data_IF_695746653712
#
_entry.id   IF_695746653712
#
_cell.length_a   1.000
_cell.length_b   1.000
_cell.length_c   1.000
_cell.angle_alpha   90.00
_cell.angle_beta   90.00
_cell.angle_gamma   90.00
#
_symmetry.space_group_name_H-M   'P 1'
#
loop_
_entity.id
_entity.type
_entity.pdbx_description
1 polymer ?
#
# COMPACT_ATOMS: atom_id res chain seq x y z
N UNK A 1 25.49 -18.52 -15.49
CA UNK A 1 23.86 -17.86 -16.29
C UNK A 1 24.42 -16.43 -16.34
N UNK A 2 23.74 -16.24 -17.64
CA UNK A 2 23.91 -14.43 -18.10
C UNK A 2 22.53 -13.86 -17.21
N UNK A 3 22.39 -12.87 -16.30
CA UNK A 3 21.72 -12.40 -15.57
C UNK A 3 20.73 -12.47 -16.54
N UNK A 4 19.41 -12.55 -16.00
CA UNK A 4 18.18 -12.13 -16.53
C UNK A 4 16.93 -12.09 -15.69
N UNK A 5 15.84 -11.46 -15.91
CA UNK A 5 14.60 -11.40 -15.53
C UNK A 5 14.31 -12.93 -14.23
N UNK A 6 14.78 -13.97 -14.79
CA UNK A 6 14.27 -14.95 -14.20
C UNK A 6 15.10 -15.48 -12.45
N UNK A 7 16.42 -15.12 -12.99
CA UNK A 7 17.20 -14.99 -12.21
C UNK A 7 17.19 -13.74 -11.23
N UNK A 8 17.03 -12.83 -11.46
CA UNK A 8 16.41 -11.38 -10.78
C UNK A 8 15.50 -11.37 -10.15
N UNK A 9 14.43 -12.63 -10.38
CA UNK A 9 12.85 -12.92 -9.51
C UNK A 9 14.05 -13.74 -8.61
N UNK A 10 14.63 -14.73 -8.72
CA UNK A 10 15.04 -15.55 -7.53
C UNK A 10 16.17 -14.81 -6.46
N UNK A 11 16.65 -14.18 -6.99
CA UNK A 11 17.43 -13.45 -6.26
C UNK A 11 17.46 -12.38 -5.28
N UNK A 12 15.99 -11.74 -5.70
CA UNK A 12 15.31 -11.17 -5.16
C UNK A 12 14.66 -11.80 -3.65
N UNK A 13 14.01 -12.87 -4.12
CA UNK A 13 13.05 -13.45 -3.44
C UNK A 13 13.84 -14.15 -2.00
N UNK A 14 15.67 -14.75 -2.49
CA UNK A 14 16.41 -14.92 -1.38
C UNK A 14 17.00 -14.18 -0.86
N UNK A 15 16.83 -12.48 -1.25
CA UNK A 15 17.21 -11.85 -0.16
C UNK A 15 16.25 -11.66 0.63
N UNK A 16 14.68 -11.40 0.02
CA UNK A 16 14.09 -11.05 0.92
C UNK A 16 13.69 -11.98 2.25
N UNK A 17 14.79 -12.67 2.49
CA UNK A 17 14.72 -13.86 3.81
C UNK A 17 15.55 -12.76 4.55
N UNK A 18 14.80 -12.74 6.04
CA UNK A 18 15.08 -12.18 7.25
C UNK A 18 15.06 -10.10 6.82
N UNK A 19 14.20 -9.91 5.82
CA UNK A 19 14.54 -8.64 5.35
C UNK A 19 13.68 -7.55 6.52
N UNK A 20 13.20 -7.95 7.38
CA UNK A 20 12.39 -7.06 9.11
C UNK A 20 13.35 -7.06 9.03
N UNK A 21 14.61 -7.40 9.49
CA UNK A 21 15.67 -7.16 10.48
C UNK A 21 16.52 -6.33 10.15
N UNK A 22 16.82 -6.89 8.59
CA UNK A 22 17.55 -5.81 8.15
C UNK A 22 16.97 -4.44 7.97
N UNK A 23 15.70 -4.49 7.87
CA UNK A 23 14.92 -2.70 7.95
C UNK A 23 15.29 -2.37 8.93
N UNK A 24 15.35 -2.73 9.70
CA UNK A 24 15.36 -2.18 11.29
C UNK A 24 16.88 -1.51 11.52
N UNK A 25 17.95 -2.33 11.15
CA UNK A 25 18.99 -2.22 10.75
C UNK A 25 19.15 -0.57 10.40
N UNK A 26 18.58 -0.68 8.88
CA UNK A 26 18.80 0.66 8.22
C UNK A 26 18.15 1.59 8.18
N UNK A 27 17.38 1.49 8.92
CA UNK A 27 15.99 2.51 9.84
C UNK A 27 17.14 3.10 10.50
N UNK A 28 17.98 2.54 11.58
CA UNK A 28 18.97 3.05 12.76
C UNK A 28 20.18 3.65 12.04
N UNK A 29 20.45 3.32 11.07
CA UNK A 29 21.52 3.74 9.97
C UNK A 29 20.72 5.59 9.26
N UNK A 30 19.52 5.71 9.20
CA UNK A 30 19.13 6.75 8.50
C UNK A 30 18.12 6.87 7.13
N UNK A 31 18.14 5.21 7.26
CA UNK A 31 16.59 5.08 5.87
C UNK A 31 15.26 5.23 7.16
N UNK A 32 14.56 6.10 5.71
CA UNK A 32 13.02 6.93 6.47
C UNK A 32 11.90 6.12 5.52
N UNK A 33 12.48 5.38 4.67
CA UNK A 33 11.33 5.28 3.71
C UNK A 33 11.53 3.93 3.25
N UNK A 34 10.39 2.89 3.63
CA UNK A 34 10.12 1.31 3.71
C UNK A 34 10.19 1.11 1.75
N UNK A 35 9.42 2.12 1.31
CA UNK A 35 9.34 2.20 -0.01
C UNK A 35 10.49 1.91 -0.84
N UNK A 36 11.43 2.75 -0.45
CA UNK A 36 12.88 2.91 -0.72
C UNK A 36 13.98 1.93 -0.41
N UNK A 37 13.26 1.65 0.70
CA UNK A 37 14.30 0.11 1.15
C UNK A 37 14.06 -1.00 0.23
N UNK A 38 12.57 -1.56 0.29
CA UNK A 38 12.19 -2.26 -0.86
C UNK A 38 13.09 -2.21 -2.24
N UNK A 39 12.88 -1.14 -2.80
CA UNK A 39 13.63 -0.79 -4.03
C UNK A 39 14.81 -0.85 -4.20
N UNK A 40 15.64 -0.90 -3.03
CA UNK A 40 16.88 -0.75 -3.07
C UNK A 40 17.70 -2.08 -2.86
N UNK A 41 16.54 -3.17 -2.42
CA UNK A 41 16.82 -4.67 -2.05
C UNK A 41 16.68 -5.07 -3.42
N UNK A 42 15.49 -4.79 -3.88
CA UNK A 42 15.00 -5.42 -5.67
C UNK A 42 15.90 -4.73 -6.24
N UNK A 43 16.62 -3.65 -6.13
CA UNK A 43 17.95 -3.38 -7.32
C UNK A 43 18.97 -4.22 -6.95
N UNK A 44 19.54 -4.32 -5.95
CA UNK A 44 20.90 -4.61 -5.65
C UNK A 44 21.65 -5.65 -6.00
N UNK A 45 20.93 -6.66 -6.65
CA UNK A 45 20.81 -7.95 -7.72
C UNK A 45 21.52 -7.16 -8.93
N UNK A 46 21.04 -6.22 -9.57
CA UNK A 46 21.63 -5.37 -10.79
C UNK A 46 22.97 -5.00 -10.40
N UNK A 47 23.01 -4.19 -8.97
CA UNK A 47 24.22 -3.45 -9.33
C UNK A 47 25.11 -4.42 -8.88
N UNK A 48 24.97 -5.15 -7.55
CA UNK A 48 26.28 -6.93 -7.71
C UNK A 48 26.56 -6.85 -9.11
N UNK A 49 25.93 -7.90 -10.33
CA UNK A 49 25.73 -8.28 -11.41
C UNK A 49 26.96 -7.65 -11.99
N UNK A 50 26.24 -6.08 -12.44
CA UNK A 50 27.46 -4.85 -12.81
C UNK A 50 28.32 -4.43 -12.34
N UNK A 51 28.95 -4.83 -10.91
CA UNK A 51 29.97 -4.88 -10.24
C UNK A 51 31.41 -5.68 -10.58
N UNK A 52 30.19 -6.72 -10.95
CA UNK A 52 31.08 -8.14 -11.47
C UNK A 52 31.38 -8.06 -13.50
N UNK A 53 30.94 -7.03 -13.99
CA UNK A 53 31.06 -7.29 -15.01
C UNK A 53 29.99 -7.87 -16.00
N UNK A 54 29.06 -8.34 -15.46
CA UNK A 54 27.79 -8.37 -16.10
C UNK A 54 26.67 -7.69 -16.50
N UNK A 55 26.78 -7.10 -17.82
CA UNK A 55 26.24 -5.78 -18.06
C UNK A 55 25.01 -6.13 -18.76
N UNK A 56 24.66 -7.70 -19.05
CA UNK A 56 23.16 -8.60 -19.39
C UNK A 56 22.39 -7.87 -17.94
N UNK A 57 22.73 -7.44 -17.04
CA UNK A 57 21.57 -6.97 -15.76
C UNK A 57 21.48 -5.43 -16.04
N UNK A 58 22.32 -4.62 -16.82
CA UNK A 58 21.63 -3.12 -17.34
C UNK A 58 20.97 -3.52 -18.19
N UNK A 59 20.53 -4.56 -18.75
CA UNK A 59 19.49 -5.09 -19.89
C UNK A 59 18.82 -5.35 -19.30
N UNK A 60 18.61 -6.31 -18.71
CA UNK A 60 17.53 -6.51 -17.55
C UNK A 60 16.63 -5.81 -17.16
N UNK A 61 17.25 -4.48 -16.51
CA UNK A 61 16.74 -3.17 -15.82
C UNK A 61 16.52 -2.97 -16.98
N UNK A 62 16.83 -2.30 -18.21
CA UNK A 62 16.13 -1.89 -19.79
C UNK A 62 15.12 -2.59 -19.23
N UNK A 63 14.97 -3.45 -19.86
CA UNK A 63 13.87 -4.20 -20.56
C UNK A 63 12.23 -4.14 -19.55
N UNK A 64 12.90 -3.84 -18.20
CA UNK A 64 11.45 -4.06 -17.17
C UNK A 64 11.29 -2.83 -17.07
N UNK A 65 12.01 -1.60 -17.63
CA UNK A 65 11.66 -0.29 -17.26
C UNK A 65 11.38 0.13 -18.60
N UNK A 66 11.75 -0.23 -19.97
CA UNK A 66 11.48 0.11 -21.52
C UNK A 66 9.82 0.44 -21.24
N UNK A 67 9.19 1.27 -21.19
CA UNK A 67 8.48 1.88 -21.37
C UNK A 67 7.95 3.18 -20.37
N UNK A 68 8.41 3.32 -19.38
CA UNK A 68 8.90 4.85 -18.16
C UNK A 68 9.34 5.89 -18.73
N UNK A 69 10.41 5.83 -19.35
CA UNK A 69 11.14 6.70 -20.51
C UNK A 69 11.85 7.84 -20.06
N UNK A 70 13.02 6.98 -18.93
CA UNK A 70 14.11 8.06 -18.10
C UNK A 70 15.69 7.50 -18.01
N UNK A 71 15.36 6.25 -17.83
CA UNK A 71 16.80 5.65 -17.63
C UNK A 71 17.41 5.92 -16.14
N UNK A 72 16.52 6.53 -15.49
CA UNK A 72 17.26 7.69 -14.12
C UNK A 72 17.85 6.18 -13.12
N UNK A 73 17.07 5.18 -13.66
CA UNK A 73 17.69 4.36 -12.33
C UNK A 73 18.98 3.61 -12.75
N UNK A 74 19.57 3.56 -14.48
CA UNK A 74 21.28 3.03 -14.69
C UNK A 74 21.55 4.12 -14.05
N UNK A 75 21.27 6.05 -14.27
CA UNK A 75 22.19 6.75 -13.21
C UNK A 75 22.52 6.49 -11.92
N UNK A 76 21.51 6.09 -11.32
CA UNK A 76 21.48 6.04 -9.95
C UNK A 76 22.54 5.06 -9.38
N UNK A 77 22.28 3.71 -10.05
CA UNK A 77 23.18 2.58 -9.40
C UNK A 77 24.61 2.64 -9.30
N UNK A 78 25.27 3.27 -10.56
CA UNK A 78 26.41 3.34 -10.48
C UNK A 78 26.67 3.94 -9.24
N UNK A 79 26.36 4.89 -8.10
CA UNK A 79 26.83 5.94 -7.34
C UNK A 79 26.55 5.38 -6.09
N UNK A 80 25.81 4.35 -5.74
CA UNK A 80 25.44 3.51 -4.63
C UNK A 80 26.76 2.77 -4.21
N UNK A 81 27.26 2.68 -2.81
CA UNK A 81 28.28 1.93 -2.21
C UNK A 81 28.06 0.42 -1.47
N UNK A 82 26.96 0.40 -1.03
CA UNK A 82 25.90 -0.33 -0.29
C UNK A 82 24.46 -0.57 -0.33
N UNK A 83 24.05 -1.46 0.18
CA UNK A 83 22.15 -1.19 0.00
C UNK A 83 21.60 -0.07 0.82
N UNK A 84 22.10 0.16 2.08
CA UNK A 84 21.70 1.32 2.95
C UNK A 84 21.99 2.48 2.36
N UNK A 85 22.87 2.67 1.96
CA UNK A 85 23.26 4.10 0.34
C UNK A 85 22.79 3.65 -0.29
N UNK A 86 22.09 2.68 -1.12
CA UNK A 86 21.08 2.82 -2.08
C UNK A 86 19.86 3.56 -1.41
N UNK A 87 18.96 2.54 -0.73
CA UNK A 87 17.93 3.11 -0.07
C UNK A 87 18.00 4.54 0.69
N UNK A 88 18.74 5.00 1.05
CA UNK A 88 18.65 6.52 1.66
C UNK A 88 19.21 7.08 0.00
N UNK A 89 19.50 7.39 -0.55
CA UNK A 89 19.65 8.13 -1.89
C UNK A 89 18.16 7.64 -2.71
N UNK A 90 17.59 6.73 -2.70
CA UNK A 90 16.50 6.39 -3.22
C UNK A 90 15.13 7.20 -2.53
N UNK A 91 15.34 7.43 -1.37
CA UNK A 91 14.60 7.81 -0.19
C UNK A 91 14.24 9.73 -0.52
N UNK A 92 15.79 10.17 -0.81
CA UNK A 92 15.51 11.59 -1.36
C UNK A 92 15.20 11.64 -2.82
N UNK A 93 15.98 10.78 -3.83
CA UNK A 93 15.27 11.25 -4.75
C UNK A 93 13.83 10.46 -5.49
N UNK A 94 13.06 10.17 -4.98
CA UNK A 94 12.07 9.69 -4.77
C UNK A 94 11.11 10.49 -4.42
N UNK A 95 11.41 11.60 -3.61
CA UNK A 95 10.19 12.58 -3.45
C UNK A 95 10.72 13.63 -4.03
N UNK A 96 11.81 13.97 -5.01
CA UNK A 96 12.04 14.95 -5.84
C UNK A 96 11.64 14.48 -7.63
N UNK A 97 11.34 12.95 -7.55
CA UNK A 97 11.33 13.26 -9.00
C UNK A 97 9.96 11.60 -9.24
N UNK A 98 9.25 12.62 -9.66
CA UNK A 98 7.95 11.56 -10.12
C UNK A 98 8.59 10.48 -11.11
N UNK A 99 9.02 10.77 -11.84
CA UNK A 99 9.71 9.77 -13.32
C UNK A 99 10.27 8.61 -12.55
N UNK A 100 10.91 8.96 -11.46
CA UNK A 100 12.21 7.69 -11.09
C UNK A 100 10.93 6.99 -9.95
N UNK A 101 10.14 7.45 -9.49
CA UNK A 101 8.90 6.98 -8.73
C UNK A 101 7.97 5.80 -10.10
N UNK A 102 7.95 6.01 -10.86
CA UNK A 102 7.31 5.36 -11.65
C UNK A 102 8.49 4.02 -12.30
N UNK A 103 9.79 4.32 -12.67
CA UNK A 103 10.61 3.27 -13.01
C UNK A 103 10.71 2.38 -11.48
N UNK A 104 10.92 2.96 -10.47
CA UNK A 104 11.25 2.03 -9.33
C UNK A 104 9.24 1.03 -8.67
N UNK A 105 8.35 1.76 -9.53
CA UNK A 105 7.20 0.83 -9.23
C UNK A 105 7.37 -0.04 -10.52
N UNK A 106 7.31 0.18 -11.97
CA UNK A 106 7.55 -0.76 -12.50
C UNK A 106 8.66 -2.04 -12.28
N UNK A 107 9.80 -1.55 -11.12
CA UNK A 107 10.40 -2.98 -10.95
C UNK A 107 9.82 -3.42 -10.03
N UNK A 108 9.52 -3.00 -8.63
CA UNK A 108 8.70 -3.46 -7.70
C UNK A 108 7.57 -4.47 -8.35
N UNK A 109 6.32 -3.75 -8.92
CA UNK A 109 5.27 -4.29 -9.60
C UNK A 109 5.78 -5.93 -10.57
N UNK A 110 6.92 -5.57 -11.49
CA UNK A 110 7.56 -6.67 -12.14
C UNK A 110 8.21 -7.67 -11.52
N UNK A 111 8.70 -7.41 -10.28
CA UNK A 111 9.56 -8.48 -9.53
C UNK A 111 8.34 -8.94 -7.80
N UNK A 112 7.31 -8.26 -8.26
CA UNK A 112 6.10 -9.01 -6.78
C UNK A 112 6.72 -8.47 -5.73
N UNK A 113 7.88 -7.92 -5.39
CA UNK A 113 8.81 -7.35 -4.20
C UNK A 113 7.67 -7.42 -2.98
N UNK A 114 6.96 -6.25 -3.67
CA UNK A 114 5.98 -6.10 -2.00
C UNK A 114 4.97 -7.16 -1.58
N UNK A 115 4.21 -8.37 -3.13
CA UNK A 115 3.93 -9.27 -1.99
C UNK A 115 4.44 -10.37 -1.41
N UNK A 116 5.78 -10.69 -2.11
CA UNK A 116 7.07 -11.11 -1.16
C UNK A 116 7.45 -10.73 -0.28
N UNK A 117 7.56 -9.80 0.08
CA UNK A 117 8.04 -9.01 0.97
C UNK A 117 7.03 -9.06 2.39
N UNK A 118 5.54 -9.22 1.59
CA UNK A 118 4.62 -9.25 3.45
C UNK A 118 4.26 -10.79 3.27
N UNK A 119 4.06 -11.47 2.32
CA UNK A 119 3.88 -12.90 2.49
C UNK A 119 5.14 -13.81 3.30
N UNK A 120 6.31 -12.95 3.76
CA UNK A 120 7.49 -13.74 4.44
C UNK A 120 7.30 -13.48 6.01
N UNK A 121 6.16 -11.96 5.97
CA UNK A 121 5.79 -11.65 7.36
C UNK A 121 4.70 -12.32 8.06
N UNK A 122 5.02 -12.26 9.91
CA UNK A 122 3.72 -12.69 10.50
C UNK A 122 2.68 -11.89 10.47
N UNK A 123 0.93 -12.33 10.92
CA UNK A 123 0.15 -11.28 10.52
C UNK A 123 0.14 -9.71 11.26
N UNK A 124 0.93 -9.93 12.48
CA UNK A 124 1.03 -8.82 13.06
C UNK A 124 2.00 -7.41 12.08
N UNK A 125 3.00 -8.54 11.57
CA UNK A 125 3.66 -7.55 10.96
C UNK A 125 3.51 -7.37 9.44
N UNK A 126 2.45 -7.89 8.95
CA UNK A 126 1.60 -7.34 7.51
C UNK A 126 0.89 -6.72 7.94
N UNK A 127 0.15 -6.44 9.12
CA UNK A 127 -0.71 -4.92 8.88
C UNK A 127 0.17 -4.39 9.40
N UNK A 128 1.45 -3.77 9.73
CA UNK A 128 2.30 -2.83 10.18
C UNK A 128 2.55 -2.42 8.40
N UNK A 129 3.20 -3.42 8.03
CA UNK A 129 4.02 -3.49 6.76
C UNK A 129 3.01 -2.29 5.41
N UNK A 130 1.40 -2.86 5.91
CA UNK A 130 0.47 -2.40 4.72
C UNK A 130 0.17 -1.16 5.10
N UNK A 131 -0.21 -0.79 6.17
CA UNK A 131 -0.25 0.72 6.90
C UNK A 131 1.06 1.50 6.01
N UNK A 132 2.05 1.53 7.40
CA UNK A 132 3.09 2.10 6.43
C UNK A 132 3.24 2.38 5.42
N UNK A 133 3.60 1.19 4.36
CA UNK A 133 3.94 1.12 2.88
C UNK A 133 2.50 2.11 2.59
N UNK A 134 1.41 1.83 2.50
CA UNK A 134 0.26 2.67 1.95
C UNK A 134 0.27 4.41 2.56
N UNK A 135 1.04 4.91 4.01
CA UNK A 135 1.04 5.84 4.12
C UNK A 135 2.23 6.70 3.45
N UNK A 136 3.32 5.82 3.11
CA UNK A 136 4.20 6.40 1.90
C UNK A 136 4.09 6.67 1.06
N UNK A 137 3.43 5.88 0.26
CA UNK A 137 2.78 5.76 -1.30
C UNK A 137 1.68 6.92 -1.29
N UNK A 138 0.87 7.30 -0.02
CA UNK A 138 -0.13 7.99 -0.62
C UNK A 138 0.98 9.30 -0.03
N UNK A 139 1.35 9.86 0.62
CA UNK A 139 2.72 11.08 0.83
C UNK A 139 3.67 11.03 -0.83
N UNK A 140 3.68 9.95 -1.42
CA UNK A 140 4.50 10.13 -2.94
C UNK A 140 3.93 10.30 -3.92
N UNK A 141 2.30 10.31 -3.60
CA UNK A 141 1.55 9.95 -4.62
C UNK A 141 1.52 8.84 -5.85
N UNK A 142 2.12 7.88 -4.98
CA UNK A 142 1.80 6.45 -6.12
C UNK A 142 0.86 5.23 -5.50
N UNK A 143 0.41 5.91 -4.25
CA UNK A 143 -0.49 4.79 -3.98
C UNK A 143 -1.72 4.19 -4.87
N UNK A 144 -1.73 4.58 -5.91
CA UNK A 144 -2.95 3.91 -6.82
C UNK A 144 -2.37 3.12 -7.80
N UNK A 145 -1.04 2.53 -8.11
CA UNK A 145 -0.45 1.84 -8.54
C UNK A 145 -0.55 0.24 -7.75
N UNK A 146 -0.13 0.29 -5.85
CA UNK A 146 -0.72 -0.85 -4.92
C UNK A 146 -1.62 -1.00 -4.42
N UNK A 147 -2.51 -0.41 -5.11
CA UNK A 147 -4.08 -0.38 -4.50
C UNK A 147 -4.80 -2.02 -4.16
N UNK A 148 -4.40 -2.85 -5.15
CA UNK A 148 -4.99 -4.25 -5.39
C UNK A 148 -4.11 -4.94 -4.57
N UNK A 149 -2.85 -4.82 -4.58
CA UNK A 149 -1.81 -5.64 -3.60
C UNK A 149 -1.90 -5.43 -2.17
N UNK A 150 -2.27 -3.94 -2.07
CA UNK A 150 -2.53 -3.47 -0.04
C UNK A 150 -3.86 -3.28 0.15
N UNK A 151 -4.69 -3.92 -1.03
CA UNK A 151 -6.42 -4.71 -0.19
C UNK A 151 -6.09 -6.13 0.37
N UNK A 152 -5.59 -6.77 0.48
CA UNK A 152 -5.63 -8.31 0.73
C UNK A 152 -5.78 -8.57 2.24
N UNK A 153 -5.16 -7.72 3.30
CA UNK A 153 -5.27 -7.80 4.36
C UNK A 153 -6.40 -6.83 5.01
N UNK A 154 -7.09 -6.65 4.14
CA UNK A 154 -8.70 -6.07 4.50
C UNK A 154 -9.69 -6.75 4.77
N UNK A 155 -9.63 -8.39 4.60
CA UNK A 155 -10.71 -9.23 4.74
C UNK A 155 -11.38 -9.00 6.44
N UNK A 156 -11.99 -8.23 6.83
CA UNK A 156 -13.44 -8.74 7.76
C UNK A 156 -14.11 -9.88 7.93
N UNK A 157 -13.68 -10.78 8.74
CA UNK A 157 -14.38 -11.79 8.42
C UNK A 157 -15.74 -12.12 9.85
N UNK A 158 -16.52 -11.60 9.43
CA UNK A 158 -17.93 -11.23 10.23
C UNK A 158 -18.23 -12.89 10.03
N UNK A 159 -18.53 -13.74 11.19
CA UNK A 159 -19.29 -15.27 11.65
C UNK A 159 -20.84 -14.86 12.15
N UNK A 160 -21.19 -14.96 11.39
CA UNK A 160 -23.01 -14.73 11.15
C UNK A 160 -24.04 -14.66 10.23
N UNK A 161 -25.32 -14.31 10.00
CA UNK A 161 -26.05 -13.80 8.92
C UNK A 161 -25.63 -12.10 9.33
N UNK A 162 -25.32 -11.83 7.93
CA UNK A 162 -24.84 -10.07 7.72
C UNK A 162 -25.92 -9.68 7.06
N UNK A 163 -27.18 -10.22 6.58
CA UNK A 163 -28.00 -9.57 6.03
C UNK A 163 -28.83 -8.75 6.55
N UNK A 164 -28.50 -7.60 5.69
CA UNK A 164 -29.09 -6.42 5.47
C UNK A 164 -27.86 -5.54 6.87
N UNK A 165 -26.78 -5.61 7.19
CA UNK A 165 -26.16 -5.03 7.95
C UNK A 165 -25.10 -4.39 6.79
N UNK A 166 -24.68 -3.29 7.63
CA UNK A 166 -23.34 -2.03 7.29
C UNK A 166 -22.22 -2.08 7.93
N UNK A 167 -21.14 -3.01 6.92
CA UNK A 167 -19.49 -2.98 7.33
C UNK A 167 -18.93 -1.60 7.19
N UNK A 168 -18.42 -0.87 8.34
CA UNK A 168 -17.25 0.01 8.03
C UNK A 168 -16.21 -0.47 8.09
N UNK A 169 -15.18 -0.29 6.73
CA UNK A 169 -13.89 -1.00 6.36
C UNK A 169 -12.36 -0.40 7.30
N UNK A 170 -13.28 0.97 7.65
CA UNK A 170 -12.06 1.95 8.19
C UNK A 170 -12.11 3.06 7.22
N UNK A 171 -12.01 2.96 5.91
CA UNK A 171 -11.40 3.68 4.83
C UNK A 171 -12.52 4.34 3.74
N UNK A 172 -13.19 4.97 4.71
CA UNK A 172 -13.89 6.06 4.16
C UNK A 172 -15.42 4.79 3.21
N UNK A 173 -14.92 3.60 3.40
CA UNK A 173 -15.57 2.86 2.47
C UNK A 173 -16.82 2.06 2.99
N UNK A 174 -17.94 1.77 2.67
CA UNK A 174 -18.96 1.33 3.10
C UNK A 174 -19.22 -0.59 2.53
N UNK A 175 -18.97 -1.41 3.06
CA UNK A 175 -19.28 -2.48 2.35
C UNK A 175 -20.84 -3.30 3.11
N UNK A 176 -22.04 -3.30 2.14
CA UNK A 176 -23.22 -3.40 1.98
C UNK A 176 -23.37 -4.75 1.77
N UNK A 177 -24.22 -5.41 2.27
CA UNK A 177 -24.28 -6.88 1.68
C UNK A 177 -25.58 -7.15 1.74
N UNK A 178 -25.72 -7.39 0.57
CA UNK A 178 -26.94 -7.51 -0.92
C UNK A 178 -27.25 -9.14 -0.92
N UNK A 179 -27.71 -9.88 -0.10
CA UNK A 179 -28.15 -11.21 0.07
C UNK A 179 -26.52 -12.16 0.08
N UNK A 180 -26.65 -13.14 -1.11
CA UNK A 180 -25.22 -13.44 -1.09
C UNK A 180 -24.11 -12.79 -1.70
N UNK A 181 -24.39 -11.66 -1.85
CA UNK A 181 -22.58 -10.46 -2.48
C UNK A 181 -22.73 -9.31 -1.95
N UNK A 182 -21.44 -9.22 -1.88
CA UNK A 182 -20.54 -8.20 -0.27
C UNK A 182 -20.23 -7.26 -1.39
N UNK A 183 -21.03 -5.88 -1.06
CA UNK A 183 -20.42 -4.97 -2.30
C UNK A 183 -19.46 -3.77 -0.92
N UNK A 184 -18.40 -3.92 -1.37
CA UNK A 184 -17.32 -2.96 -0.74
C UNK A 184 -17.34 -1.67 -1.64
N UNK A 185 -18.24 -0.66 -1.18
CA UNK A 185 -17.84 0.65 -2.12
C UNK A 185 -18.15 2.08 -1.04
N UNK A 186 -17.52 3.22 -1.06
CA UNK A 186 -17.86 4.23 -1.29
C UNK A 186 -18.74 4.97 -2.13
N UNK A 187 -18.48 4.22 -3.11
CA UNK A 187 -18.76 4.94 -4.96
C UNK A 187 -20.55 4.71 -4.96
N UNK A 188 -21.37 5.80 -4.95
CA UNK A 188 -22.78 5.85 -5.28
C UNK A 188 -23.06 4.50 -6.84
N UNK A 189 -21.88 5.13 -7.68
CA UNK A 189 -22.12 4.42 -8.91
C UNK A 189 -21.62 2.61 -8.71
N UNK A 190 -20.96 2.46 -8.53
CA UNK A 190 -20.53 0.99 -8.11
C UNK A 190 -21.64 0.14 -7.15
N UNK A 191 -22.44 1.24 -6.15
CA UNK A 191 -23.17 0.62 -5.36
C UNK A 191 -24.03 -0.19 -6.04
N UNK A 192 -24.44 1.07 -7.40
CA UNK A 192 -26.30 0.64 -8.20
C UNK A 192 -25.56 -0.12 -9.11
N UNK A 193 -24.36 -0.32 -9.89
CA UNK A 193 -24.25 -1.30 -10.68
C UNK A 193 -24.34 -2.14 -9.89
N UNK A 194 -24.08 -2.91 -8.40
CA UNK A 194 -23.66 -3.89 -7.98
C UNK A 194 -25.36 -4.46 -7.28
N UNK A 195 -26.35 -3.59 -7.32
CA UNK A 195 -27.53 -3.76 -7.12
C UNK A 195 -28.60 -3.95 -8.00
N UNK A 196 -28.11 -3.11 -8.81
CA UNK A 196 -29.42 -2.94 -10.11
C UNK A 196 -29.29 -2.79 -11.39
N UNK A 197 -27.70 -2.60 -11.89
CA UNK A 197 -26.91 -3.26 -13.22
C UNK A 197 -27.63 -1.69 -14.10
N UNK A 198 -27.83 -0.51 -13.36
CA UNK A 198 -28.14 0.44 -14.00
C UNK A 198 -27.82 1.43 -12.63
N UNK A 199 -26.64 2.80 -13.80
CA UNK A 199 -26.55 4.26 -13.32
C UNK A 199 -28.17 4.65 -12.73
N UNK A 200 -27.73 4.79 -11.15
CA UNK A 200 -29.11 5.87 -10.40
C UNK A 200 -29.67 7.10 -11.70
N UNK A 201 -30.87 7.04 -11.11
CA UNK A 201 -31.02 8.89 -12.08
C UNK A 201 -30.28 9.89 -10.81
N UNK A 202 -29.63 11.06 -11.35
CA UNK A 202 -28.84 12.16 -10.75
C UNK A 202 -29.01 12.45 -9.41
N UNK A 203 -30.20 12.76 -8.89
CA UNK A 203 -30.89 13.07 -7.49
C UNK A 203 -30.68 11.67 -6.93
N UNK A 204 -31.36 10.63 -7.30
CA UNK A 204 -30.82 9.40 -6.35
C UNK A 204 -29.45 9.05 -5.89
N UNK A 205 -28.86 9.49 -7.50
CA UNK A 205 -27.02 8.98 -6.76
C UNK A 205 -26.61 10.29 -6.07
N UNK A 206 -27.36 11.62 -5.71
CA UNK A 206 -26.72 12.49 -4.37
C UNK A 206 -27.42 12.55 -3.39
N UNK A 207 -28.33 11.60 -3.24
CA UNK A 207 -29.25 10.96 -2.19
C UNK A 207 -28.35 9.78 -1.46
N UNK A 208 -28.21 8.87 -2.30
CA UNK A 208 -27.32 7.77 -2.11
C UNK A 208 -25.69 8.63 -1.15
N UNK A 209 -25.06 9.19 -2.15
CA UNK A 209 -24.16 9.74 -2.12
C UNK A 209 -23.81 10.50 -0.25
N UNK A 210 -25.09 11.30 0.17
CA UNK A 210 -25.29 11.99 1.15
C UNK A 210 -25.78 10.81 1.96
N UNK A 211 -26.35 9.37 1.83
CA UNK A 211 -26.79 8.48 2.58
C UNK A 211 -25.30 7.99 3.54
N UNK A 212 -24.71 7.37 2.41
CA UNK A 212 -22.96 6.46 2.31
C UNK A 212 -22.44 7.88 3.53
N UNK A 213 -22.18 8.70 3.06
CA UNK A 213 -21.29 10.06 3.84
C UNK A 213 -21.94 9.68 5.26
N UNK A 214 -23.24 9.80 5.59
CA UNK A 214 -23.94 9.75 6.72
C UNK A 214 -24.09 8.65 7.59
N UNK A 215 -24.10 7.49 7.16
CA UNK A 215 -23.73 5.96 7.35
C UNK A 215 -22.15 6.05 7.73
N UNK A 216 -21.15 6.37 7.12
CA UNK A 216 -19.96 6.23 7.25
C UNK A 216 -19.69 7.45 8.60
N UNK A 217 -20.12 8.56 8.24
CA UNK A 217 -19.97 9.19 9.69
C UNK A 217 -20.48 8.86 11.26
N UNK A 218 -21.65 8.10 11.03
CA UNK A 218 -22.63 7.69 12.51
C UNK A 218 -21.55 6.44 12.80
N UNK A 219 -20.93 5.77 11.67
CA UNK A 219 -20.25 4.45 12.19
C UNK A 219 -18.88 4.02 12.71
N UNK A 220 -18.35 5.29 12.28
CA UNK A 220 -17.27 5.78 12.20
C UNK A 220 -16.40 6.32 13.38
N UNK A 221 -17.20 7.10 14.27
CA UNK A 221 -16.79 7.53 15.34
C UNK A 221 -18.01 7.33 16.49
N UNK A 222 -17.08 7.34 17.74
CA UNK A 222 -18.36 7.98 19.02
C UNK A 222 -18.57 9.39 19.02
N UNK A 223 -20.02 9.43 19.34
CA UNK A 223 -19.93 11.16 19.81
C UNK A 223 -20.24 11.26 21.49
N UNK A 224 -19.28 11.66 22.32
CA UNK A 224 -19.77 12.04 23.39
C UNK A 224 -20.31 13.02 23.60
N UNK A 225 -21.25 13.28 24.52
CA UNK A 225 -21.96 14.42 24.79
C UNK A 225 -22.02 14.59 25.74
N UNK A 226 -21.23 16.30 25.77
CA UNK A 226 -21.00 16.72 26.95
C UNK A 226 -19.80 16.98 27.70
N UNK A 227 -18.92 15.74 26.39
CA UNK A 227 -17.27 16.30 26.33
C UNK A 227 -16.11 17.30 25.68
N UNK A 228 -17.19 17.81 24.95
CA UNK A 228 -16.77 19.15 23.92
C UNK A 228 -16.43 20.16 24.38
N UNK A 229 -15.24 20.95 23.55
CA UNK A 229 -15.41 22.41 24.58
C UNK A 229 -16.44 23.37 24.23
N UNK A 230 -17.84 22.72 24.16
CA UNK A 230 -18.91 23.55 24.22
C UNK A 230 -20.22 22.25 24.50
N UNK A 231 -20.89 22.53 25.33
CA UNK A 231 -22.04 21.47 25.15
C UNK A 231 -23.21 21.32 23.56
N UNK A 232 -22.60 22.04 23.26
CA UNK A 232 -23.25 21.86 21.96
C UNK A 232 -22.62 20.87 20.41
N UNK A 233 -21.57 20.46 20.78
CA UNK A 233 -20.38 19.93 20.05
C UNK A 233 -20.25 18.88 20.65
N UNK A 234 -20.60 17.39 19.71
CA UNK A 234 -20.12 16.44 20.63
C UNK A 234 -18.87 15.95 20.14
N UNK A 235 -18.15 15.78 21.10
CA UNK A 235 -16.44 15.03 20.80
C UNK A 235 -16.63 13.81 20.45
N UNK A 236 -15.93 13.98 18.81
CA UNK A 236 -15.73 12.95 17.68
C UNK A 236 -14.84 11.73 17.94
N UNK A 237 -14.61 10.44 18.35
CA UNK A 237 -13.39 9.64 18.75
C UNK A 237 -13.51 8.70 17.46
N UNK A 238 -12.78 8.59 16.91
CA UNK A 238 -12.63 7.43 15.93
C UNK A 238 -12.69 6.33 16.78
N UNK A 239 -13.61 5.10 16.19
CA UNK A 239 -13.60 3.98 17.13
C UNK A 239 -12.09 3.19 17.18
N UNK A 240 -12.14 3.02 15.75
CA UNK A 240 -10.43 2.34 15.84
C UNK A 240 -8.69 2.68 16.37
N UNK A 241 -9.28 3.64 17.40
CA UNK A 241 -8.34 5.13 18.32
C UNK A 241 -9.04 4.38 19.33
N UNK A 242 -10.10 3.91 19.73
CA UNK A 242 -10.61 3.65 20.93
C UNK A 242 -10.05 2.54 21.81
N UNK A 243 -9.42 2.41 22.70
CA UNK A 243 -8.83 1.48 23.86
C UNK A 243 -9.89 1.44 25.17
N UNK A 244 -10.90 0.68 25.18
CA UNK A 244 -11.41 0.39 26.33
C UNK A 244 -10.95 -0.94 27.02
N UNK A 245 -10.63 -0.50 28.66
CA UNK A 245 -10.36 -2.01 29.35
C UNK A 245 -11.56 -2.13 29.72
N UNK A 246 -11.88 -3.38 29.67
CA UNK A 246 -12.84 -4.26 30.10
C UNK A 246 -12.19 -5.08 31.48
N UNK A 247 -13.20 -4.48 32.39
CA UNK A 247 -12.85 -5.11 33.86
C UNK A 247 -13.69 -5.97 33.86
N UNK A 248 -13.21 -6.90 34.12
CA UNK A 248 -13.80 -8.64 34.84
C UNK A 248 -14.27 -8.61 35.96
#
# INVERSE_FOLDING_TARGET
>A
MAFDLRTWREEVAQRLEGWRTRWEQARAAGVTSLYAFLSAMALWPVVEAVRQGEWAALMALGGVVAGVGSNLLANQIQSWKDETDAARKLAQAAEESAPLREELDAVLKQLEVVALARDRLDESDRRWFTETLREELARLGNLASYREVLAQDRAVAVGGDVSGSALATGDESLAVVAGRDVIITADPDRLWWAIRRRPPAEELRRATDHYLRALVARYRYLDFKGMGISDRVPLRLPLLEMYVPLQA
#
